data_IF_669019233878
#
_entry.id   IF_669019233878
#
_cell.length_a   1.000
_cell.length_b   1.000
_cell.length_c   1.000
_cell.angle_alpha   90.00
_cell.angle_beta   90.00
_cell.angle_gamma   90.00
#
_symmetry.space_group_name_H-M   'P 1'
#
loop_
_entity.id
_entity.type
_entity.pdbx_description
1 polymer ?
#
# COMPACT_ATOMS: atom_id res chain seq x y z
N UNK A 1 -10.67 -19.42 -2.24
CA UNK A 1 -10.54 -18.50 -0.62
C UNK A 1 -9.08 -18.51 -0.62
N UNK A 2 -8.11 -20.00 -0.57
CA UNK A 2 -6.83 -20.03 -0.31
C UNK A 2 -6.22 -18.69 -0.93
N UNK A 3 -6.36 -18.13 -2.12
CA UNK A 3 -5.31 -17.30 -2.58
C UNK A 3 -5.76 -16.26 -2.16
N UNK A 4 -7.07 -15.85 -2.04
CA UNK A 4 -7.43 -14.44 -1.08
C UNK A 4 -7.00 -14.21 0.47
N UNK A 5 -6.72 -15.51 0.76
CA UNK A 5 -6.18 -15.51 2.30
C UNK A 5 -5.01 -15.49 2.29
N UNK A 6 -4.14 -15.87 1.83
CA UNK A 6 -2.66 -15.75 1.36
C UNK A 6 -2.08 -14.55 0.62
N UNK A 7 -3.15 -13.83 0.39
CA UNK A 7 -2.50 -12.76 -0.56
C UNK A 7 -1.91 -11.60 0.19
N UNK A 8 -0.90 -11.06 -0.16
CA UNK A 8 0.03 -10.09 0.58
C UNK A 8 0.93 -9.42 0.02
N UNK A 9 0.98 -7.80 -0.46
CA UNK A 9 1.73 -7.18 -1.50
C UNK A 9 3.28 -7.56 -1.21
N UNK A 10 3.76 -7.75 -2.35
CA UNK A 10 5.02 -8.28 -2.41
C UNK A 10 6.28 -7.09 -2.29
N UNK A 11 7.11 -7.08 -1.50
CA UNK A 11 8.20 -6.32 -1.40
C UNK A 11 8.66 -4.99 -2.82
N UNK A 12 8.57 -5.39 -4.34
CA UNK A 12 8.58 -4.58 -4.50
C UNK A 12 7.19 -4.10 -5.77
N UNK A 13 6.27 -4.30 -5.24
CA UNK A 13 5.07 -4.15 -5.83
C UNK A 13 4.06 -3.10 -5.65
N UNK A 14 3.59 -2.06 -6.47
CA UNK A 14 3.00 -1.16 -6.48
C UNK A 14 1.92 -0.97 -5.83
N UNK A 15 1.21 -0.50 -5.10
CA UNK A 15 -0.33 -0.37 -4.88
C UNK A 15 -0.75 -0.53 -6.64
N UNK A 16 -0.67 0.15 -7.57
CA UNK A 16 -1.74 0.01 -8.56
C UNK A 16 -1.78 -1.72 -9.24
N UNK A 17 -0.18 -2.87 -9.04
CA UNK A 17 0.17 -3.87 -9.32
C UNK A 17 -0.76 -4.81 -8.24
N UNK A 18 -0.78 -4.58 -7.07
CA UNK A 18 -1.26 -4.87 -6.39
C UNK A 18 -2.80 -4.70 -5.57
N UNK A 19 -3.51 -3.82 -6.26
CA UNK A 19 -4.69 -3.90 -6.25
C UNK A 19 -5.34 -4.24 -7.11
N UNK A 20 -5.00 -4.27 -8.18
CA UNK A 20 -4.72 -4.74 -9.81
C UNK A 20 -5.34 -6.59 -9.48
N UNK A 21 -4.22 -7.05 -8.61
CA UNK A 21 -4.30 -8.50 -8.72
C UNK A 21 -5.28 -8.74 -7.84
N UNK A 22 -5.46 -8.36 -6.40
CA UNK A 22 -6.65 -7.70 -5.39
C UNK A 22 -8.14 -8.09 -5.76
N UNK A 23 -8.01 -7.26 -7.25
CA UNK A 23 -9.39 -6.89 -7.99
C UNK A 23 -9.76 -8.24 -8.57
N UNK A 24 -8.53 -8.83 -9.54
CA UNK A 24 -8.93 -10.26 -10.03
C UNK A 24 -9.07 -11.21 -9.36
N UNK A 25 -8.68 -11.38 -7.98
CA UNK A 25 -9.06 -12.60 -7.20
C UNK A 25 -10.82 -12.29 -6.87
N UNK A 26 -10.68 -11.08 -6.31
CA UNK A 26 -12.15 -10.88 -5.68
C UNK A 26 -12.98 -10.84 -6.40
N UNK A 27 -13.19 -10.56 -7.73
CA UNK A 27 -13.72 -10.86 -9.20
C UNK A 27 -14.18 -12.10 -9.41
N UNK A 28 -13.15 -13.49 -9.06
CA UNK A 28 -13.53 -14.22 -9.78
C UNK A 28 -14.07 -15.19 -8.66
N UNK A 29 -13.52 -14.78 -7.03
CA UNK A 29 -14.45 -15.12 -5.70
C UNK A 29 -16.08 -15.01 -5.84
N UNK A 30 -16.42 -13.46 -6.35
CA UNK A 30 -17.99 -13.07 -6.64
C UNK A 30 -18.72 -14.04 -7.63
N UNK A 31 -17.44 -14.29 -8.64
CA UNK A 31 -18.67 -15.30 -9.85
C UNK A 31 -18.80 -16.74 -9.48
N UNK A 32 -17.77 -16.84 -8.33
CA UNK A 32 -18.05 -18.25 -7.74
C UNK A 32 -18.67 -18.31 -6.56
N UNK A 33 -20.03 -16.86 -6.33
CA UNK A 33 -20.90 -16.89 -5.44
C UNK A 33 -20.75 -17.13 -3.90
N UNK A 34 -19.20 -15.84 -3.95
CA UNK A 34 -18.59 -15.35 -2.53
C UNK A 34 -18.21 -14.16 -3.03
N UNK A 35 -19.61 -13.43 -2.65
CA UNK A 35 -19.28 -11.80 -3.06
C UNK A 35 -18.13 -11.65 -1.37
N UNK A 36 -18.09 -10.30 -1.75
CA UNK A 36 -16.92 -9.40 -0.55
C UNK A 36 -17.94 -7.73 -0.01
N UNK A 37 -17.73 -8.10 0.76
CA UNK A 37 -18.18 -6.44 1.35
C UNK A 37 -17.30 -5.33 0.97
N UNK A 38 -17.71 -3.97 1.18
CA UNK A 38 -16.67 -2.73 0.84
C UNK A 38 -15.96 -3.48 1.95
N UNK A 39 -16.55 -3.30 3.00
CA UNK A 39 -15.72 -3.09 4.54
C UNK A 39 -14.63 -4.76 4.21
N UNK A 40 -15.29 -5.72 4.15
CA UNK A 40 -14.10 -6.61 3.99
C UNK A 40 -13.10 -6.13 2.80
N UNK A 41 -13.08 -5.74 1.74
CA UNK A 41 -11.83 -5.53 0.62
C UNK A 41 -11.50 -4.29 1.55
N UNK A 42 -11.90 -3.43 2.17
CA UNK A 42 -11.53 -2.25 2.56
C UNK A 42 -10.11 -2.59 3.88
N UNK A 43 -10.44 -3.57 4.81
CA UNK A 43 -9.88 -4.24 5.44
C UNK A 43 -8.71 -5.00 5.41
N UNK A 44 -9.26 -5.74 4.07
CA UNK A 44 -7.65 -6.52 3.31
C UNK A 44 -6.73 -5.82 2.74
N UNK A 45 -7.38 -4.71 2.20
CA UNK A 45 -6.26 -4.05 1.70
C UNK A 45 -5.17 -3.58 2.68
N UNK A 46 -6.08 -3.05 3.56
CA UNK A 46 -5.02 -2.33 4.95
C UNK A 46 -3.85 -3.56 5.06
N UNK A 47 -4.74 -4.94 5.57
CA UNK A 47 -3.89 -5.73 6.28
C UNK A 47 -3.03 -6.46 5.63
N UNK A 48 -2.96 -6.50 3.90
CA UNK A 48 -1.69 -6.78 3.10
C UNK A 48 -0.80 -5.53 2.76
N UNK A 49 -0.74 -4.54 3.51
CA UNK A 49 0.36 -3.75 3.47
C UNK A 49 1.30 -3.75 4.36
N UNK A 50 3.19 -4.08 3.90
CA UNK A 50 4.11 -4.20 4.42
C UNK A 50 3.63 -3.46 5.80
N UNK A 51 4.30 -3.83 7.20
CA UNK A 51 4.33 -2.70 8.22
C UNK A 51 4.91 -1.66 7.84
N UNK A 52 6.14 -2.13 7.48
CA UNK A 52 7.83 -0.64 7.34
C UNK A 52 7.24 -0.24 6.43
N UNK A 53 6.91 1.20 6.75
CA UNK A 53 6.79 2.27 5.81
C UNK A 53 4.85 2.65 6.05
N UNK A 54 4.45 1.47 6.45
CA UNK A 54 3.08 1.63 5.61
C UNK A 54 1.95 1.76 7.59
N UNK A 55 2.63 1.42 8.09
CA UNK A 55 1.78 0.92 9.70
C UNK A 55 1.13 2.38 9.90
N UNK A 56 1.63 3.73 9.77
CA UNK A 56 1.56 5.04 10.59
C UNK A 56 0.09 5.57 9.76
N UNK A 57 0.44 5.14 8.34
CA UNK A 57 -0.89 5.40 7.38
C UNK A 57 -2.02 4.67 7.41
N UNK A 58 -1.98 3.31 7.70
CA UNK A 58 -2.56 2.42 7.67
C UNK A 58 -3.74 2.64 9.32
N UNK A 59 -3.04 2.69 10.41
CA UNK A 59 -3.62 3.20 11.76
C UNK A 59 -4.96 4.56 11.55
N UNK A 60 -3.80 5.60 11.14
CA UNK A 60 -4.29 7.02 10.45
C UNK A 60 -5.77 6.35 9.78
N UNK A 61 -5.47 5.86 8.64
CA UNK A 61 -7.04 5.64 7.95
C UNK A 61 -7.97 5.09 8.63
N UNK A 62 -7.35 3.79 9.31
CA UNK A 62 -8.03 2.91 10.18
C UNK A 62 -9.14 3.54 11.50
N UNK A 63 -8.31 4.62 11.95
CA UNK A 63 -8.53 5.61 13.28
C UNK A 63 -9.83 6.70 12.58
N UNK A 64 -9.42 7.40 11.56
CA UNK A 64 -10.36 8.60 10.65
C UNK A 64 -11.71 7.96 10.30
N UNK A 65 -11.76 7.17 9.60
CA UNK A 65 -12.66 6.66 8.70
C UNK A 65 -13.36 5.05 9.00
N UNK A 66 -14.91 5.08 8.81
CA UNK A 66 -15.72 3.66 8.67
C UNK A 66 -15.17 3.09 7.50
N UNK A 67 -14.80 2.15 7.73
CA UNK A 67 -14.35 1.56 6.67
C UNK A 67 -15.39 0.37 5.89
N UNK A 68 -16.72 0.79 6.81
CA UNK A 68 -17.84 -0.02 6.30
C UNK A 68 -18.38 1.18 5.04
N UNK A 69 -18.06 2.50 5.38
CA UNK A 69 -18.94 3.03 4.51
C UNK A 69 -17.57 3.58 3.16
N UNK A 70 -16.51 3.85 3.72
CA UNK A 70 -15.14 4.55 3.19
C UNK A 70 -15.76 4.07 1.57
N UNK A 71 -15.48 4.56 0.29
CA UNK A 71 -15.54 3.91 -0.68
C UNK A 71 -13.72 3.42 -1.02
N UNK A 72 -14.21 2.43 -1.92
CA UNK A 72 -12.72 1.46 -1.77
C UNK A 72 -11.85 2.22 -3.32
N UNK A 73 -12.12 2.96 -3.70
CA UNK A 73 -11.38 3.85 -4.31
C UNK A 73 -10.83 5.24 -3.87
N UNK A 74 -11.39 5.54 -2.94
CA UNK A 74 -10.50 6.43 -1.73
C UNK A 74 -9.43 5.66 -0.75
N UNK A 75 -9.59 4.77 -0.85
CA UNK A 75 -8.64 4.28 0.27
C UNK A 75 -7.18 4.12 -0.27
N UNK A 76 -7.54 3.74 -1.65
CA UNK A 76 -6.47 3.11 -2.68
C UNK A 76 -5.90 4.47 -3.33
N UNK A 77 -6.54 6.04 -3.05
CA UNK A 77 -6.23 7.07 -3.45
C UNK A 77 -5.45 7.34 -2.74
N UNK A 78 -5.66 7.72 -1.30
CA UNK A 78 -4.86 7.98 0.50
C UNK A 78 -3.35 6.78 0.22
N UNK A 79 -3.64 5.48 0.10
CA UNK A 79 -2.33 4.94 -0.06
C UNK A 79 -1.58 4.78 -1.64
N UNK A 80 -2.02 5.60 -2.65
CA UNK A 80 -1.34 5.74 -3.69
C UNK A 80 -0.47 7.27 -3.36
N UNK A 81 -1.08 8.31 -2.63
CA UNK A 81 -0.47 9.67 -1.96
C UNK A 81 0.36 8.87 -1.18
N UNK A 82 0.61 7.96 -0.10
CA UNK A 82 1.76 7.72 0.98
C UNK A 82 2.44 6.95 0.04
N UNK A 83 2.22 6.18 -0.80
CA UNK A 83 3.37 5.42 -2.03
C UNK A 83 4.37 6.35 -2.52
N UNK A 84 3.45 7.59 -2.76
CA UNK A 84 4.53 8.69 -3.62
C UNK A 84 5.23 9.39 -2.62
N UNK A 85 4.77 9.77 -1.27
CA UNK A 85 5.37 10.17 -0.01
C UNK A 85 6.65 9.62 0.40
N UNK A 86 6.18 8.06 0.36
CA UNK A 86 7.61 7.40 0.94
C UNK A 86 8.89 7.44 -0.49
N UNK A 87 8.05 7.12 -2.02
CA UNK A 87 9.31 7.12 -2.83
C UNK A 87 10.37 8.75 -2.69
N UNK A 88 9.68 9.43 -2.79
CA UNK A 88 10.49 11.19 -2.43
C UNK A 88 11.29 10.91 -1.32
N UNK A 89 10.47 10.54 0.16
CA UNK A 89 11.66 10.37 0.71
C UNK A 89 12.81 9.47 0.91
N UNK A 90 12.48 8.46 -0.06
CA UNK A 90 13.57 7.85 -0.25
C UNK A 90 15.06 8.48 -1.37
N UNK A 91 13.98 8.79 -2.82
CA UNK A 91 15.28 10.04 -3.73
C UNK A 91 15.50 11.06 -2.50
N UNK A 92 15.29 11.80 -1.63
CA UNK A 92 16.06 12.47 -1.10
C UNK A 92 17.48 11.80 -0.05
N UNK A 93 16.39 10.85 0.54
CA UNK A 93 17.61 9.86 0.97
C UNK A 93 19.31 9.78 0.61
N UNK A 94 18.91 9.44 -1.34
CA UNK A 94 19.96 8.91 -1.89
C UNK A 94 20.68 10.39 -1.87
N UNK A 95 19.87 11.51 -2.30
CA UNK A 95 20.68 12.78 -2.77
C UNK A 95 21.59 13.15 -1.79
N UNK A 96 20.52 12.80 -0.49
CA UNK A 96 21.90 13.46 0.95
C UNK A 96 22.93 12.45 1.12
N UNK A 97 22.93 11.30 1.19
CA UNK A 97 24.14 10.35 0.70
C UNK A 97 25.10 10.69 -0.24
N UNK A 98 24.52 11.01 -1.44
CA UNK A 98 25.61 11.63 -3.21
C UNK A 98 26.83 12.87 -2.61
N UNK A 99 25.32 13.60 -1.64
CA UNK A 99 26.37 15.03 -1.43
C UNK A 99 27.25 15.01 -0.83
N UNK A 100 26.88 13.68 0.69
CA UNK A 100 28.38 13.61 1.76
C UNK A 100 29.45 12.63 1.43
N UNK A 101 29.13 12.20 0.67
CA UNK A 101 30.30 11.79 -0.33
C UNK A 101 30.96 12.35 -1.53
N UNK A 102 30.13 13.14 -1.61
CA UNK A 102 31.10 13.88 -2.58
C UNK A 102 31.88 15.00 -1.79
N UNK A 103 31.16 15.95 -0.69
CA UNK A 103 32.22 16.61 0.57
C UNK A 103 33.20 15.73 1.09
N UNK A 104 33.15 14.51 1.19
CA UNK A 104 34.26 13.99 2.21
C UNK A 104 35.25 13.07 0.81
N UNK A 105 34.85 13.49 -0.50
CA UNK A 105 36.18 13.57 -1.90
C UNK A 105 36.93 14.33 -0.91
N UNK A 106 36.47 15.45 -1.00
CA UNK A 106 36.82 16.96 -1.21
C UNK A 106 37.63 17.32 -0.12
N UNK A 107 37.35 16.65 0.58
CA UNK A 107 37.56 17.20 2.55
C UNK A 107 39.13 16.27 2.31
N UNK A 108 39.50 15.00 1.27
CA UNK A 108 40.62 14.43 1.35
C UNK A 108 41.41 14.78 0.13
#
# INVERSE_FOLDING_TARGET
MYEYELFKMKPHETITEMTNTLNAIVTTLRKLGKPFTKEEVNNKILRILPKKDWESRVTSIEEAQDLATLPTDVVIGKLLTHELSIKQRGEEQVEKEEKRKAIALKAS
#
